data_IF_722891365457
#
_entry.id   IF_722891365457
#
_cell.length_a   1.000
_cell.length_b   1.000
_cell.length_c   1.000
_cell.angle_alpha   90.00
_cell.angle_beta   90.00
_cell.angle_gamma   90.00
#
_symmetry.space_group_name_H-M   'P 1'
#
loop_
_entity.id
_entity.type
_entity.pdbx_description
1 polymer ?
#
# COMPACT_ATOMS: atom_id res chain seq x y z
N UNK A 1 13.36 6.49 8.50
CA UNK A 1 12.79 5.75 9.26
C UNK A 1 13.61 4.73 9.49
N UNK A 2 14.83 4.59 9.23
CA UNK A 2 15.76 3.41 10.53
C UNK A 2 16.10 2.38 9.62
N UNK A 3 15.70 2.56 8.13
CA UNK A 3 15.49 0.93 7.79
C UNK A 3 16.71 1.00 7.05
N UNK A 4 17.56 -0.43 6.71
CA UNK A 4 18.94 -1.10 6.97
C UNK A 4 18.97 -1.40 5.06
N UNK A 5 17.77 -0.85 4.42
CA UNK A 5 17.55 -0.52 2.86
C UNK A 5 17.26 0.95 2.26
N UNK A 6 17.70 1.12 0.89
CA UNK A 6 16.51 1.80 0.02
C UNK A 6 15.95 1.25 -1.14
N UNK A 7 15.19 2.38 -1.76
CA UNK A 7 14.29 2.43 -2.71
C UNK A 7 14.95 1.36 -4.02
N UNK A 8 16.07 1.39 -4.13
CA UNK A 8 16.89 0.46 -5.00
C UNK A 8 16.85 -1.11 -4.25
N UNK A 9 17.47 -1.17 -3.34
CA UNK A 9 16.81 -2.48 -3.01
C UNK A 9 15.54 -2.81 -3.04
N UNK A 10 14.64 -2.29 -2.39
CA UNK A 10 13.24 -2.63 -2.73
C UNK A 10 12.96 -2.58 -3.98
N UNK A 11 13.35 -2.05 -4.87
CA UNK A 11 12.56 -1.95 -6.72
C UNK A 11 13.30 -3.53 -6.99
N UNK A 12 14.74 -3.94 -6.46
CA UNK A 12 14.91 -5.06 -6.92
C UNK A 12 14.25 -6.40 -6.14
N UNK A 13 13.57 -5.85 -5.31
CA UNK A 13 12.82 -7.49 -5.03
C UNK A 13 11.94 -7.45 -5.56
N UNK A 14 11.07 -6.34 -5.89
CA UNK A 14 10.05 -6.33 -6.14
C UNK A 14 9.41 -7.04 -7.76
N UNK A 15 11.05 -6.38 -8.62
CA UNK A 15 11.05 -6.85 -10.34
C UNK A 15 11.32 -8.42 -9.69
N UNK A 16 12.15 -8.78 -8.70
CA UNK A 16 12.14 -10.13 -8.94
C UNK A 16 11.51 -10.93 -8.90
N UNK A 17 10.13 -10.80 -8.00
CA UNK A 17 9.04 -11.38 -7.41
C UNK A 17 8.06 -11.33 -8.35
N UNK A 18 7.81 -10.04 -9.03
CA UNK A 18 6.87 -10.23 -10.04
C UNK A 18 7.29 -10.93 -11.36
N UNK A 19 8.80 -11.06 -11.55
CA UNK A 19 9.22 -11.84 -12.70
C UNK A 19 9.43 -13.62 -12.28
N UNK A 20 9.15 -14.09 -11.15
CA UNK A 20 9.15 -15.28 -10.92
C UNK A 20 7.95 -15.58 -10.15
N UNK A 21 7.37 -15.15 -9.77
CA UNK A 21 6.35 -15.32 -8.93
C UNK A 21 4.60 -14.76 -9.64
N UNK A 22 4.01 -15.76 -10.65
CA UNK A 22 3.03 -15.56 -11.24
C UNK A 22 1.68 -15.13 -10.39
N UNK A 23 1.06 -14.47 -10.83
CA UNK A 23 -0.15 -13.69 -10.19
C UNK A 23 0.22 -13.64 -8.87
N UNK A 24 1.48 -12.96 -8.29
CA UNK A 24 1.60 -12.43 -6.73
C UNK A 24 0.52 -11.04 -6.72
N UNK A 25 0.13 -11.79 -5.18
CA UNK A 25 -0.42 -10.19 -4.75
C UNK A 25 0.02 -9.61 -3.81
N UNK A 26 0.85 -8.40 -4.18
CA UNK A 26 1.59 -7.12 -3.20
C UNK A 26 1.10 -6.16 -2.30
N UNK A 27 1.00 -6.38 -1.45
CA UNK A 27 0.08 -5.47 -0.50
C UNK A 27 1.38 -4.77 0.45
N UNK A 28 0.99 -3.56 0.94
CA UNK A 28 2.34 -2.57 1.41
C UNK A 28 1.41 -1.71 2.10
N UNK A 29 2.14 -1.16 3.12
CA UNK A 29 1.96 0.43 3.59
C UNK A 29 2.78 1.11 3.46
N UNK A 30 2.83 2.57 3.69
CA UNK A 30 2.87 3.71 3.49
C UNK A 30 2.46 5.03 4.72
N UNK A 31 3.27 5.44 5.18
CA UNK A 31 3.55 6.59 5.62
C UNK A 31 3.99 7.58 5.27
N UNK A 32 2.99 8.85 4.92
CA UNK A 32 3.19 9.87 4.62
C UNK A 32 3.61 10.71 5.75
N UNK A 33 4.12 12.06 5.39
CA UNK A 33 4.51 13.27 6.52
C UNK A 33 5.33 12.66 7.34
N UNK A 34 6.15 11.68 7.23
CA UNK A 34 7.52 11.29 8.58
C UNK A 34 7.84 12.80 8.42
N UNK A 35 8.89 12.69 9.85
CA UNK A 35 9.51 13.53 10.42
C UNK A 35 10.44 14.72 9.75
N UNK A 36 11.12 14.02 8.77
CA UNK A 36 11.95 14.01 7.83
C UNK A 36 12.04 14.16 6.28
N UNK A 37 10.54 13.91 6.09
CA UNK A 37 10.32 13.48 4.51
C UNK A 37 10.29 14.63 3.77
N UNK A 38 10.74 15.54 3.03
CA UNK A 38 11.16 16.23 2.12
C UNK A 38 10.25 16.09 0.80
N UNK A 39 10.09 17.05 0.18
CA UNK A 39 9.22 16.83 -0.89
C UNK A 39 9.58 16.10 -2.11
N UNK A 40 11.09 15.76 -2.18
CA UNK A 40 11.12 14.78 -3.20
C UNK A 40 11.56 13.63 -2.38
N UNK A 41 10.95 12.97 -1.21
CA UNK A 41 11.36 12.05 -0.64
C UNK A 41 9.46 11.93 -0.82
N UNK A 42 8.11 12.44 -0.71
CA UNK A 42 7.37 12.29 -1.04
C UNK A 42 6.91 11.93 -2.34
N UNK A 43 8.03 12.34 -3.48
CA UNK A 43 7.25 12.21 -4.87
C UNK A 43 8.06 10.83 -5.39
N UNK A 44 9.70 10.55 -4.91
CA UNK A 44 9.95 9.45 -4.88
C UNK A 44 9.18 7.98 -4.46
N UNK A 45 7.96 8.24 -3.22
CA UNK A 45 7.65 7.37 -3.02
C UNK A 45 5.91 7.70 -3.76
N UNK A 46 5.48 8.93 -4.42
CA UNK A 46 4.49 8.59 -5.56
C UNK A 46 5.12 7.39 -6.45
N UNK A 47 6.03 8.01 -6.92
CA UNK A 47 6.52 7.00 -8.30
C UNK A 47 6.85 5.97 -8.17
N UNK A 48 7.57 5.26 -6.78
CA UNK A 48 7.23 4.11 -6.50
C UNK A 48 5.79 3.25 -6.37
N UNK A 49 4.87 3.93 -6.20
CA UNK A 49 2.96 3.53 -6.31
C UNK A 49 2.70 3.89 -7.98
N UNK A 50 3.38 4.29 -8.56
CA UNK A 50 2.82 4.74 -10.24
C UNK A 50 3.80 3.56 -10.94
N UNK A 51 5.07 3.08 -10.34
CA UNK A 51 5.35 2.16 -11.10
C UNK A 51 5.09 0.70 -10.65
N UNK A 52 4.94 0.39 -9.57
CA UNK A 52 4.34 -1.05 -9.14
C UNK A 52 2.73 -0.95 -9.21
N UNK A 53 1.80 0.09 -9.27
CA UNK A 53 0.77 0.07 -9.28
C UNK A 53 0.19 -1.22 -8.35
N UNK A 54 0.33 -1.44 -7.03
CA UNK A 54 0.12 -2.14 -5.92
C UNK A 54 -1.14 -2.39 -6.04
N UNK A 55 -1.93 -3.53 -5.68
CA UNK A 55 -3.26 -4.15 -5.77
C UNK A 55 -3.92 -3.48 -4.29
N UNK A 56 -2.92 -3.75 -3.17
CA UNK A 56 -3.07 -3.04 -2.02
C UNK A 56 -2.47 -2.33 -1.33
N UNK A 57 -3.20 -1.00 -1.06
CA UNK A 57 -1.80 -0.24 -0.41
C UNK A 57 -2.66 0.54 0.87
N UNK A 58 -2.05 0.70 2.02
CA UNK A 58 -2.54 1.15 3.36
C UNK A 58 -1.69 2.51 3.50
N UNK A 59 -2.07 3.28 2.99
CA UNK A 59 -2.01 4.62 3.36
C UNK A 59 -1.90 5.41 5.14
N UNK A 60 -1.02 5.82 5.24
CA UNK A 60 -1.51 6.48 6.94
C UNK A 60 -0.37 7.75 6.50
N UNK A 61 -0.60 8.74 7.36
CA UNK A 61 -0.23 9.63 8.01
C UNK A 61 0.53 9.37 9.22
N UNK A 62 2.04 9.60 8.95
CA UNK A 62 2.68 9.45 10.73
C UNK A 62 1.89 9.81 11.89
N UNK A 63 2.38 8.98 12.72
CA UNK A 63 1.75 9.88 14.28
C UNK A 63 2.63 9.23 14.96
N UNK A 64 3.43 9.85 16.15
CA UNK A 64 4.25 9.75 16.88
C UNK A 64 3.96 8.33 18.26
N UNK A 65 4.85 7.29 17.81
CA UNK A 65 4.53 6.35 18.78
C UNK A 65 5.31 6.73 20.22
N UNK A 66 4.94 6.62 21.59
CA UNK A 66 5.68 6.96 22.51
C UNK A 66 6.84 5.59 22.68
N UNK A 67 8.15 6.28 23.12
CA UNK A 67 9.28 5.42 23.70
C UNK A 67 10.51 5.55 22.27
N UNK A 68 9.69 5.42 20.36
CA UNK A 68 10.76 5.57 20.03
C UNK A 68 11.37 7.33 19.05
N UNK A 69 12.46 7.10 18.57
CA UNK A 69 13.16 8.36 18.74
C UNK A 69 12.11 9.40 17.26
N UNK A 70 11.36 8.88 16.56
CA UNK A 70 10.65 9.26 16.04
C UNK A 70 9.57 10.38 16.87
N UNK A 71 9.63 10.20 17.53
CA UNK A 71 8.19 10.76 18.66
C UNK A 71 8.79 12.08 19.62
N UNK A 72 10.10 12.57 19.55
CA UNK A 72 10.80 13.52 19.58
C UNK A 72 10.67 14.69 18.48
N UNK A 73 10.87 14.28 17.05
CA UNK A 73 11.21 15.07 15.88
C UNK A 73 9.88 15.86 15.96
N UNK A 74 10.52 17.33 15.27
CA UNK A 74 9.62 17.99 14.85
C UNK A 74 8.78 17.44 13.65
N UNK A 75 6.87 17.28 14.06
CA UNK A 75 6.67 16.71 12.99
C UNK A 75 6.23 18.08 11.45
N UNK A 76 6.10 17.23 10.53
CA UNK A 76 5.57 18.23 9.17
C UNK A 76 3.97 18.80 9.75
N UNK A 77 3.63 19.73 9.05
CA UNK A 77 2.64 20.59 8.75
C UNK A 77 1.52 19.96 9.09
N UNK A 78 0.31 19.77 9.75
CA UNK A 78 -0.60 19.28 9.36
C UNK A 78 -1.54 19.21 8.07
N UNK A 79 -1.84 20.47 7.72
CA UNK A 79 -1.90 21.18 6.68
C UNK A 79 -1.61 19.83 4.99
N UNK A 80 0.03 20.26 5.46
CA UNK A 80 1.24 19.60 4.17
C UNK A 80 0.74 17.62 4.59
N UNK A 81 0.64 17.53 5.46
CA UNK A 81 0.64 15.73 6.02
C UNK A 81 -0.67 15.46 5.28
N UNK A 82 -1.87 16.27 5.47
CA UNK A 82 -2.88 15.89 5.01
C UNK A 82 -3.18 16.16 3.10
N UNK A 83 -2.35 17.26 2.40
CA UNK A 83 -1.83 16.99 1.47
C UNK A 83 -1.59 16.12 0.46
N UNK A 84 -0.35 15.78 1.16
CA UNK A 84 0.85 14.43 0.77
C UNK A 84 -0.41 12.92 0.81
N UNK A 85 -1.23 12.76 1.98
CA UNK A 85 -1.61 11.71 2.39
C UNK A 85 -3.14 11.38 1.15
N UNK A 86 -3.52 12.23 1.06
CA UNK A 86 -4.95 12.52 0.10
C UNK A 86 -4.41 12.69 -1.24
N UNK A 87 -3.07 13.41 -1.78
CA UNK A 87 -2.53 12.99 -3.25
C UNK A 87 -2.14 11.26 -3.29
N UNK A 88 -1.69 10.74 -2.52
CA UNK A 88 -0.98 9.29 -2.51
C UNK A 88 -2.46 8.76 -2.63
N UNK A 89 -3.34 8.76 -1.88
CA UNK A 89 -5.11 8.42 -2.40
C UNK A 89 -5.36 8.69 -3.72
N UNK A 90 -5.43 9.60 -3.93
CA UNK A 90 -5.60 9.73 -5.42
C UNK A 90 -5.27 9.08 -6.28
N UNK A 91 -4.19 9.11 -6.19
CA UNK A 91 -2.85 8.18 -7.13
C UNK A 91 -3.45 6.78 -6.89
N UNK A 92 -4.17 6.62 -6.04
CA UNK A 92 -4.13 5.13 -5.53
C UNK A 92 -5.74 4.74 -6.09
N UNK A 93 -6.68 5.80 -5.68
CA UNK A 93 -7.49 5.43 -6.66
C UNK A 93 -7.53 5.40 -8.27
N UNK A 94 -7.01 6.22 -9.16
CA UNK A 94 -6.60 6.45 -10.55
C UNK A 94 -6.74 5.04 -11.36
N UNK A 95 -5.53 4.27 -10.98
CA UNK A 95 -5.24 2.91 -11.52
C UNK A 95 -6.74 1.64 -10.98
N UNK A 96 -6.94 0.97 -11.73
CA UNK A 96 -7.29 -0.24 -11.67
C UNK A 96 -6.35 -0.81 -10.58
N UNK A 97 -7.04 -1.54 -9.89
CA UNK A 97 -6.41 -2.85 -8.87
C UNK A 97 -6.59 -4.38 -9.49
N UNK A 98 -7.48 -4.48 -10.09
CA UNK A 98 -8.19 -5.45 -11.08
C UNK A 98 -7.82 -6.21 -12.19
N UNK A 99 -6.86 -7.03 -12.84
CA UNK A 99 -6.30 -7.50 -13.57
C UNK A 99 -7.71 -8.28 -14.13
N UNK A 100 -8.47 -7.58 -15.60
CA UNK A 100 -9.18 -8.03 -16.07
C UNK A 100 -9.19 -9.35 -16.72
N UNK A 101 -8.07 -10.05 -16.67
CA UNK A 101 -7.77 -11.12 -16.67
C UNK A 101 -7.99 -12.66 -16.01
N UNK A 102 -8.39 -11.66 -14.63
CA UNK A 102 -9.29 -12.59 -13.13
C UNK A 102 -10.61 -13.31 -13.61
N UNK A 103 -11.12 -12.38 -15.06
CA UNK A 103 -12.59 -12.84 -14.99
C UNK A 103 -12.39 -14.73 -15.56
N UNK A 104 -13.27 -15.62 -14.76
CA UNK A 104 -13.25 -16.69 -15.40
C UNK A 104 -12.30 -17.43 -14.90
N UNK A 105 -11.18 -17.51 -13.82
CA UNK A 105 -10.25 -17.92 -13.29
C UNK A 105 -11.49 -18.55 -12.28
N UNK A 106 -10.25 -20.09 -11.91
CA UNK A 106 -11.04 -20.69 -11.25
C UNK A 106 -10.04 -20.90 -9.57
N UNK A 107 -10.75 -20.19 -8.41
CA UNK A 107 -9.79 -19.51 -6.68
C UNK A 107 -10.50 -20.64 -5.97
N UNK A 108 -9.07 -20.96 -4.92
CA UNK A 108 -9.71 -21.74 -4.03
C UNK A 108 -10.29 -20.22 -3.33
N UNK A 109 -11.41 -21.07 -2.39
CA UNK A 109 -11.83 -19.74 -1.21
C UNK A 109 -11.99 -20.12 0.17
N UNK A 110 -11.52 -19.20 1.06
CA UNK A 110 -12.29 -19.87 2.50
C UNK A 110 -13.17 -19.19 2.93
N UNK A 111 -14.67 -20.08 3.15
CA UNK A 111 -15.93 -19.75 3.56
C UNK A 111 -15.63 -19.18 4.81
N UNK A 112 -15.93 -17.83 5.15
CA UNK A 112 -15.59 -16.76 6.75
C UNK A 112 -17.29 -16.97 7.24
N UNK A 113 -17.93 -16.79 6.79
CA UNK A 113 -19.67 -16.84 7.31
C UNK A 113 -20.72 -17.45 6.10
N UNK A 114 -21.85 -17.42 6.90
CA UNK A 114 -22.33 -18.16 5.90
C UNK A 114 -23.83 -17.20 6.21
N UNK A 115 -24.36 -16.17 5.24
CA UNK A 115 -25.56 -15.50 5.11
C UNK A 115 -26.60 -16.35 5.42
N UNK A 116 -27.50 -15.67 6.18
CA UNK A 116 -29.00 -16.25 6.89
C UNK A 116 -30.24 -15.97 5.59
N UNK A 117 -29.96 -15.64 4.71
CA UNK A 117 -30.59 -14.74 3.62
C UNK A 117 -31.00 -15.91 2.49
N UNK A 118 -32.64 -16.12 2.18
CA UNK A 118 -32.73 -17.06 0.73
C UNK A 118 -31.76 -17.44 -0.51
N UNK A 119 -31.13 -16.40 -0.63
CA UNK A 119 -29.72 -16.72 -1.63
C UNK A 119 -28.20 -16.75 -0.12
N UNK A 120 -27.97 -18.38 -0.25
CA UNK A 120 -26.04 -18.07 0.54
C UNK A 120 -25.30 -17.50 -0.20
N UNK A 121 -25.40 -16.11 -0.06
CA UNK A 121 -23.96 -15.25 -0.46
C UNK A 121 -22.99 -15.85 0.22
N UNK A 122 -21.48 -16.17 -0.39
CA UNK A 122 -20.45 -16.67 0.44
C UNK A 122 -19.90 -15.45 0.41
N UNK A 123 -19.73 -14.89 1.55
CA UNK A 123 -18.11 -13.43 1.21
C UNK A 123 -16.75 -14.87 0.75
N UNK A 124 -16.28 -14.88 -0.09
CA UNK A 124 -14.82 -15.09 0.30
C UNK A 124 -13.33 -13.84 0.60
N UNK A 125 -12.99 -13.89 1.37
CA UNK A 125 -11.63 -13.22 1.17
C UNK A 125 -10.56 -14.43 1.20
N UNK A 126 -10.13 -14.35 -0.68
CA UNK A 126 -9.28 -14.59 -1.13
C UNK A 126 -7.90 -13.55 -0.85
N UNK A 127 -7.29 -13.47 -0.36
CA UNK A 127 -5.79 -12.41 -0.74
C UNK A 127 -5.53 -12.83 -1.89
#
# INVERSE_FOLDING_TARGET
>A
MKREYNSDHFRKIMDFMLKNVPNIYIATDMICAFPTETEEDFEESMQLVRDYKFPSLFINQFYPRSGTPAARMKKIDTIEARRRTAAMSALFREYSRYTPERIGEEHNVLVCEMASGKFSTFISMSN
#
